data_IF_886542638722
#
_entry.id   IF_886542638722
#
_cell.length_a   1.000
_cell.length_b   1.000
_cell.length_c   1.000
_cell.angle_alpha   90.00
_cell.angle_beta   90.00
_cell.angle_gamma   90.00
#
_symmetry.space_group_name_H-M   'P 1'
#
loop_
_entity.id
_entity.type
_entity.pdbx_description
1 polymer ?
#
# COMPACT_ATOMS: atom_id res chain seq x y z
N UNK A 1 -18.88 -57.11 10.66
CA UNK A 1 -18.25 -56.05 9.87
C UNK A 1 -18.42 -55.15 10.66
N UNK A 2 -19.18 -54.80 11.49
CA UNK A 2 -19.46 -53.63 12.80
C UNK A 2 -17.94 -53.16 13.14
N UNK A 3 -17.12 -53.98 13.49
CA UNK A 3 -15.72 -53.70 13.73
C UNK A 3 -14.62 -53.15 13.29
N UNK A 4 -14.99 -53.30 11.81
CA UNK A 4 -14.16 -52.79 11.08
C UNK A 4 -14.20 -51.41 10.26
N UNK A 5 -15.72 -51.18 10.68
CA UNK A 5 -15.91 -49.74 10.40
C UNK A 5 -15.52 -48.70 11.57
N UNK A 6 -15.53 -49.40 13.18
CA UNK A 6 -15.70 -48.95 13.99
C UNK A 6 -13.83 -48.17 14.31
N UNK A 7 -12.78 -49.26 13.75
CA UNK A 7 -11.44 -49.30 13.93
C UNK A 7 -11.09 -48.13 12.51
N UNK A 8 -12.20 -48.05 11.66
CA UNK A 8 -11.91 -46.99 10.25
C UNK A 8 -11.65 -45.75 11.02
N UNK A 9 -12.95 -45.60 11.62
CA UNK A 9 -13.09 -43.93 12.19
C UNK A 9 -12.30 -43.70 13.01
N UNK A 10 -11.96 -44.96 14.47
CA UNK A 10 -11.21 -44.10 15.20
C UNK A 10 -9.28 -44.00 14.51
N UNK A 11 -8.92 -44.83 13.67
CA UNK A 11 -8.22 -44.25 12.83
C UNK A 11 -8.43 -42.86 12.26
N UNK A 12 -9.38 -42.54 11.21
CA UNK A 12 -9.49 -41.42 10.72
C UNK A 12 -9.52 -40.01 11.74
N UNK A 13 -9.73 -40.06 13.01
CA UNK A 13 -9.93 -39.11 13.84
C UNK A 13 -8.45 -39.12 14.97
N UNK A 14 -7.78 -40.39 15.05
CA UNK A 14 -6.57 -40.38 15.70
C UNK A 14 -5.55 -39.86 14.14
N UNK A 15 -5.64 -39.94 13.03
CA UNK A 15 -4.88 -39.05 11.96
C UNK A 15 -5.19 -37.63 11.91
N UNK A 16 -6.58 -37.44 11.98
CA UNK A 16 -7.10 -35.61 12.24
C UNK A 16 -6.27 -35.41 13.39
N UNK A 17 -6.21 -36.02 14.08
CA UNK A 17 -5.94 -35.08 15.74
C UNK A 17 -3.96 -35.32 15.62
N UNK A 18 -3.68 -36.17 14.89
CA UNK A 18 -1.98 -35.48 14.86
C UNK A 18 -1.93 -35.02 13.77
N UNK A 19 -2.36 -34.71 13.03
CA UNK A 19 -2.12 -33.63 11.94
C UNK A 19 -2.50 -31.76 12.45
N UNK A 20 -3.74 -31.96 13.06
CA UNK A 20 -4.01 -30.56 13.95
C UNK A 20 -2.56 -30.64 14.96
N UNK A 21 -2.40 -31.40 15.92
CA UNK A 21 -1.30 -31.16 16.43
C UNK A 21 0.10 -30.92 15.95
N UNK A 22 0.39 -31.40 14.56
CA UNK A 22 1.49 -31.11 14.08
C UNK A 22 1.80 -29.95 13.78
N UNK A 23 0.42 -28.84 12.84
CA UNK A 23 0.33 -27.88 12.99
C UNK A 23 0.39 -26.72 13.23
N UNK A 24 -0.05 -27.02 15.40
CA UNK A 24 0.36 -26.25 16.33
C UNK A 24 1.44 -26.50 16.86
N UNK A 25 2.27 -27.51 16.51
CA UNK A 25 3.69 -27.62 16.87
C UNK A 25 4.85 -26.79 16.10
N UNK A 26 4.08 -26.72 14.41
CA UNK A 26 5.37 -26.44 13.27
C UNK A 26 5.05 -24.77 13.72
N UNK A 27 6.78 -24.14 14.22
CA UNK A 27 6.71 -22.44 14.28
C UNK A 27 6.18 -22.34 12.71
N UNK A 28 4.95 -21.77 11.87
CA UNK A 28 4.98 -21.11 10.41
C UNK A 28 6.15 -19.69 10.97
N UNK A 29 7.05 -20.25 10.81
CA UNK A 29 8.02 -18.95 10.32
C UNK A 29 7.33 -18.17 9.29
N UNK A 30 6.69 -16.45 9.51
CA UNK A 30 6.86 -16.25 8.57
C UNK A 30 8.04 -15.45 8.11
N UNK A 31 8.27 -15.59 6.81
CA UNK A 31 9.74 -15.21 5.83
C UNK A 31 9.15 -13.87 6.39
N UNK A 32 9.83 -12.89 6.83
CA UNK A 32 8.96 -11.53 7.29
C UNK A 32 8.16 -11.37 7.75
N UNK A 33 7.87 -10.84 8.63
CA UNK A 33 6.90 -10.53 9.51
C UNK A 33 5.98 -9.30 8.72
N UNK A 34 4.52 -10.24 8.70
CA UNK A 34 3.62 -9.55 8.10
C UNK A 34 3.37 -8.02 7.92
N UNK A 35 3.93 -7.50 8.74
CA UNK A 35 4.25 -5.67 8.76
C UNK A 35 5.17 -5.28 8.05
N UNK A 36 6.22 -5.91 7.84
CA UNK A 36 7.20 -5.72 6.69
C UNK A 36 6.77 -5.23 5.07
N UNK A 37 6.37 -7.06 4.78
CA UNK A 37 5.08 -6.49 3.37
C UNK A 37 4.16 -5.10 3.36
N UNK A 38 3.36 -5.01 4.31
CA UNK A 38 2.49 -4.14 4.46
C UNK A 38 3.30 -2.47 4.45
N UNK A 39 4.49 -2.65 5.12
CA UNK A 39 5.19 -1.18 5.10
C UNK A 39 5.68 -1.08 3.59
N UNK A 40 6.19 -2.24 3.44
CA UNK A 40 6.39 -1.88 1.36
C UNK A 40 5.60 -1.31 0.92
N UNK A 41 4.35 -2.02 1.21
CA UNK A 41 3.14 -1.92 0.14
C UNK A 41 2.46 -0.32 0.33
N UNK A 42 3.57 0.24 1.43
CA UNK A 42 2.74 1.68 2.09
C UNK A 42 3.95 2.46 1.14
N UNK A 43 5.14 2.21 0.95
CA UNK A 43 6.28 2.72 0.62
C UNK A 43 6.23 2.86 -0.96
N UNK A 44 5.70 1.85 -1.57
CA UNK A 44 5.17 1.43 -3.22
C UNK A 44 4.23 2.94 -3.14
N UNK A 45 3.16 2.80 -2.61
CA UNK A 45 1.52 3.90 -2.59
C UNK A 45 2.28 4.73 -2.54
N UNK A 46 2.87 5.40 -1.63
CA UNK A 46 3.69 6.73 -1.42
C UNK A 46 4.05 7.25 -2.86
N UNK A 47 5.24 5.96 -3.62
CA UNK A 47 5.83 6.23 -4.63
C UNK A 47 5.08 6.56 -5.61
N UNK A 48 3.62 6.42 -5.92
CA UNK A 48 3.23 6.30 -6.97
C UNK A 48 2.55 8.06 -6.62
N UNK A 49 1.97 8.24 -5.41
CA UNK A 49 1.15 9.20 -4.85
C UNK A 49 2.14 10.81 -5.30
N UNK A 50 3.43 10.50 -4.44
CA UNK A 50 4.96 10.94 -5.43
C UNK A 50 4.90 11.42 -6.68
N UNK A 51 5.00 9.93 -7.14
CA UNK A 51 5.40 10.79 -8.98
C UNK A 51 3.80 11.20 -9.41
N UNK A 52 2.68 11.16 -9.05
CA UNK A 52 1.48 12.06 -9.75
C UNK A 52 1.88 13.48 -9.16
N UNK A 53 2.36 13.59 -7.82
CA UNK A 53 2.40 15.29 -7.78
C UNK A 53 3.69 16.19 -8.50
N UNK A 54 4.59 15.32 -8.70
CA UNK A 54 5.86 15.31 -9.73
C UNK A 54 5.16 15.74 -11.18
N UNK A 55 3.93 15.22 -11.74
CA UNK A 55 3.53 15.11 -13.09
C UNK A 55 2.20 16.85 -13.05
N UNK A 56 1.86 16.58 -11.95
CA UNK A 56 1.39 17.73 -11.38
C UNK A 56 1.87 19.36 -11.16
N UNK A 57 2.94 19.10 -10.79
CA UNK A 57 3.94 20.41 -10.76
C UNK A 57 4.54 20.26 -12.02
N UNK A 58 4.51 19.53 -13.09
CA UNK A 58 5.34 20.01 -14.60
C UNK A 58 3.88 20.62 -15.47
N UNK A 59 2.75 20.41 -15.44
CA UNK A 59 1.89 20.45 -15.74
C UNK A 59 1.15 21.90 -15.29
N UNK A 60 1.38 22.00 -14.55
CA UNK A 60 1.50 23.38 -13.24
C UNK A 60 2.24 24.65 -13.86
N UNK A 61 3.31 23.98 -13.97
CA UNK A 61 4.73 25.21 -14.40
C UNK A 61 4.35 25.49 -15.78
N UNK A 62 3.65 23.95 -16.88
CA UNK A 62 3.50 24.56 -18.13
C UNK A 62 2.24 25.31 -18.76
N UNK A 63 0.99 25.51 -17.76
CA UNK A 63 0.13 26.48 -17.66
C UNK A 63 0.39 27.60 -17.06
N UNK A 64 1.56 28.10 -16.51
CA UNK A 64 2.17 29.17 -15.45
C UNK A 64 2.56 29.90 -16.91
N UNK A 65 3.45 28.73 -17.26
CA UNK A 65 4.53 29.96 -18.65
C UNK A 65 3.86 30.40 -19.64
N UNK A 66 2.69 29.23 -19.90
CA UNK A 66 1.66 29.77 -21.28
C UNK A 66 0.73 31.18 -20.66
N UNK A 67 0.46 31.19 -19.66
CA UNK A 67 -0.41 32.24 -18.85
C UNK A 67 0.92 33.57 -18.70
N UNK A 68 2.08 33.64 -18.96
CA UNK A 68 2.98 34.68 -18.95
C UNK A 68 2.92 34.99 -20.18
N UNK A 69 2.72 34.48 -21.52
CA UNK A 69 2.85 34.42 -22.99
C UNK A 69 1.51 35.06 -23.21
N UNK A 70 0.43 34.51 -22.72
CA UNK A 70 -0.89 34.59 -22.73
C UNK A 70 -1.82 36.11 -22.21
N UNK A 71 -0.93 36.84 -21.40
CA UNK A 71 -1.40 37.56 -20.04
C UNK A 71 -2.77 37.48 -19.55
N UNK A 72 -3.27 36.48 -19.75
CA UNK A 72 -4.20 36.24 -18.93
C UNK A 72 -4.38 35.45 -17.41
N UNK A 73 -4.69 36.55 -16.69
CA UNK A 73 -4.53 36.63 -15.09
C UNK A 73 -5.47 34.78 -14.37
N UNK A 74 -6.22 34.69 -15.41
CA UNK A 74 -7.24 33.19 -14.81
C UNK A 74 -6.07 31.87 -15.10
N UNK A 75 -5.75 32.13 -16.24
CA UNK A 75 -4.41 30.62 -16.31
C UNK A 75 -3.71 31.15 -15.43
N UNK A 76 -3.02 32.11 -15.29
CA UNK A 76 -1.94 32.66 -13.72
C UNK A 76 -2.54 31.39 -12.56
N UNK A 77 -3.48 32.18 -12.46
CA UNK A 77 -4.00 32.15 -10.69
C UNK A 77 -4.31 30.16 -11.05
N UNK A 78 -4.69 29.92 -12.09
CA UNK A 78 -5.22 28.31 -12.26
C UNK A 78 -3.93 27.27 -12.31
N UNK A 79 -3.29 27.87 -13.24
CA UNK A 79 -1.61 27.38 -13.07
C UNK A 79 -0.83 27.17 -11.78
N UNK A 80 -0.88 28.19 -10.60
CA UNK A 80 -0.27 28.35 -9.35
C UNK A 80 -0.90 27.24 -8.58
N UNK A 81 -2.08 27.27 -8.40
CA UNK A 81 -3.43 26.35 -7.74
C UNK A 81 -2.87 25.21 -7.89
N UNK A 82 -2.48 24.69 -9.86
CA UNK A 82 -1.84 23.17 -9.72
C UNK A 82 -0.73 23.15 -9.40
N UNK A 83 0.42 24.28 -9.59
CA UNK A 83 1.72 23.04 -8.89
C UNK A 83 1.79 23.91 -7.48
N UNK A 84 0.81 24.64 -6.65
CA UNK A 84 0.80 24.57 -5.15
C UNK A 84 0.81 23.02 -4.73
N UNK A 85 -0.75 22.61 -5.59
CA UNK A 85 -1.17 20.68 -5.25
C UNK A 85 -0.32 19.97 -5.36
N UNK A 86 0.56 19.81 -6.84
CA UNK A 86 1.43 19.20 -6.82
C UNK A 86 2.37 19.12 -5.71
N UNK A 87 3.10 20.15 -5.40
CA UNK A 87 3.88 20.35 -4.43
C UNK A 87 3.19 19.36 -3.04
N UNK A 88 2.43 19.37 -2.47
CA UNK A 88 1.71 18.94 -1.34
C UNK A 88 1.38 17.28 -1.56
N UNK A 89 1.54 16.69 -2.79
CA UNK A 89 0.89 15.80 -3.19
C UNK A 89 2.36 15.00 -3.38
N UNK A 90 3.38 15.88 -3.67
CA UNK A 90 4.82 15.22 -3.54
C UNK A 90 5.39 14.83 -2.32
N UNK A 91 5.05 15.46 -1.47
CA UNK A 91 5.42 15.40 -0.31
C UNK A 91 4.65 15.15 0.81
N UNK A 92 3.33 14.29 0.51
CA UNK A 92 2.46 13.52 1.30
C UNK A 92 2.81 12.84 2.13
N UNK A 93 3.85 11.90 2.02
CA UNK A 93 4.71 11.39 2.56
C UNK A 93 5.27 11.74 3.58
N UNK A 94 5.99 12.77 3.81
CA UNK A 94 6.86 13.22 4.87
C UNK A 94 5.72 14.43 5.56
N UNK A 95 4.91 14.86 4.44
CA UNK A 95 3.77 15.44 5.81
C UNK A 95 3.41 14.58 6.88
N UNK A 96 2.69 13.15 6.34
CA UNK A 96 2.46 12.06 6.68
C UNK A 96 3.14 11.71 8.34
N UNK A 97 3.95 11.76 7.80
CA UNK A 97 5.31 11.67 8.98
C UNK A 97 5.84 12.59 9.84
N UNK A 98 5.56 13.73 9.52
CA UNK A 98 5.95 15.10 10.11
C UNK A 98 4.65 14.80 11.41
N UNK A 99 3.25 14.86 10.87
CA UNK A 99 1.76 14.37 11.99
C UNK A 99 2.24 13.15 12.75
N UNK A 100 2.28 12.07 12.12
CA UNK A 100 2.48 11.05 12.81
C UNK A 100 3.81 10.36 13.70
N UNK A 101 4.22 11.39 13.45
CA UNK A 101 5.77 11.24 14.15
C UNK A 101 5.91 11.15 15.54
#
# INVERSE_FOLDING_TARGET
>A
MKKLKTIRKVSFYAYTALILITNFITPVYAANDPVTVVNNFSNFMFGLIRAIGMILLGFGIVQVGLSLKSHDPSQRANGFMTVAGGIIITFAKEILNIIVG
#
